data_IF_665786687586
#
_entry.id   IF_665786687586
#
_cell.length_a   1.000
_cell.length_b   1.000
_cell.length_c   1.000
_cell.angle_alpha   90.00
_cell.angle_beta   90.00
_cell.angle_gamma   90.00
#
_symmetry.space_group_name_H-M   'P 1'
#
loop_
_entity.id
_entity.type
_entity.pdbx_description
1 polymer ?
#
# COMPACT_ATOMS: atom_id res chain seq x y z
N UNK A 1 1.35 21.87 1.65
CA UNK A 1 0.99 21.25 3.02
C UNK A 1 0.47 20.09 3.01
N UNK A 2 -0.34 20.12 2.87
CA UNK A 2 -1.67 18.52 2.78
C UNK A 2 -1.05 17.43 2.21
N UNK A 3 -0.84 17.38 0.95
CA UNK A 3 -0.49 16.84 -0.15
C UNK A 3 0.98 16.23 -0.02
N UNK A 4 2.02 16.92 0.64
CA UNK A 4 2.99 16.19 1.43
C UNK A 4 2.79 15.65 2.37
N UNK A 5 1.84 15.94 3.37
CA UNK A 5 1.74 14.99 4.49
C UNK A 5 0.95 13.66 4.50
N UNK A 6 -0.15 13.38 3.26
CA UNK A 6 -0.61 12.48 2.56
C UNK A 6 0.43 11.66 2.06
N UNK A 7 1.59 11.99 1.08
CA UNK A 7 2.89 11.30 0.81
C UNK A 7 3.60 10.66 2.01
N UNK A 8 3.94 11.80 3.02
CA UNK A 8 4.27 11.09 4.05
C UNK A 8 3.95 10.00 4.87
N UNK A 9 2.78 10.43 4.85
CA UNK A 9 1.81 9.12 5.99
C UNK A 9 2.25 7.61 4.58
N UNK A 10 2.05 7.94 3.25
CA UNK A 10 2.21 6.68 2.45
C UNK A 10 3.52 6.24 2.87
N UNK A 11 4.55 7.04 3.04
CA UNK A 11 6.04 6.31 3.17
C UNK A 11 6.30 5.82 4.44
N UNK A 12 5.57 6.11 5.25
CA UNK A 12 6.08 5.52 6.75
C UNK A 12 4.66 4.62 6.85
N UNK A 13 3.79 4.51 5.83
CA UNK A 13 3.00 3.30 5.78
C UNK A 13 3.69 2.02 5.31
N UNK A 14 4.17 2.66 4.34
CA UNK A 14 5.06 1.59 2.89
C UNK A 14 6.38 0.90 4.14
N UNK A 15 6.85 1.66 4.81
CA UNK A 15 7.57 1.40 5.56
C UNK A 15 7.56 0.43 6.58
N UNK A 16 6.24 0.80 7.68
CA UNK A 16 5.80 -0.12 8.42
C UNK A 16 5.31 -1.48 7.37
N UNK A 17 4.84 -1.36 6.47
CA UNK A 17 4.72 -2.56 5.58
C UNK A 17 5.85 -3.52 5.15
N UNK A 18 7.30 -3.02 4.80
CA UNK A 18 8.31 -3.71 4.64
C UNK A 18 8.51 -4.01 5.78
N UNK A 19 8.81 -3.70 6.94
CA UNK A 19 9.04 -4.46 8.11
C UNK A 19 8.37 -5.58 8.80
N UNK A 20 6.74 -4.86 8.95
CA UNK A 20 5.67 -5.72 9.19
C UNK A 20 5.55 -6.94 8.53
N UNK A 21 5.71 -7.15 7.19
CA UNK A 21 5.73 -8.02 5.97
C UNK A 21 7.06 -9.54 6.57
N UNK A 22 7.95 -9.07 6.92
CA UNK A 22 9.17 -9.22 6.95
C UNK A 22 9.49 -9.97 8.27
N UNK A 23 9.24 -9.11 9.41
CA UNK A 23 8.67 -9.75 10.52
C UNK A 23 7.63 -11.24 10.79
N UNK A 24 6.45 -10.85 9.61
CA UNK A 24 5.71 -11.73 9.92
C UNK A 24 5.85 -13.24 9.07
N UNK A 25 6.48 -12.68 8.24
CA UNK A 25 7.38 -14.80 7.17
C UNK A 25 7.91 -14.77 8.62
N UNK A 26 9.30 -13.69 9.12
CA UNK A 26 10.03 -14.97 10.15
C UNK A 26 9.68 -15.35 11.62
N UNK A 27 8.22 -14.92 11.74
CA UNK A 27 7.33 -15.69 12.71
C UNK A 27 6.12 -16.44 11.97
N UNK A 28 6.41 -16.67 10.75
CA UNK A 28 5.47 -17.95 10.37
C UNK A 28 3.89 -17.23 10.37
N UNK A 29 3.57 -16.26 9.87
CA UNK A 29 2.08 -15.49 10.46
C UNK A 29 2.06 -14.95 9.14
N UNK A 30 2.85 -15.72 8.22
CA UNK A 30 2.29 -15.46 6.55
C UNK A 30 1.19 -16.72 6.29
N UNK A 31 0.65 -17.90 7.42
CA UNK A 31 -0.03 -18.73 7.13
C UNK A 31 -1.41 -17.43 6.82
N UNK A 32 -2.41 -17.95 5.67
CA UNK A 32 -3.57 -17.20 5.13
C UNK A 32 -4.64 -18.04 6.34
N UNK A 33 -4.24 -18.13 7.86
CA UNK A 33 -5.47 -18.26 8.47
C UNK A 33 -6.51 -17.15 9.01
N UNK A 34 -7.53 -17.53 9.69
CA UNK A 34 -8.85 -16.52 9.88
C UNK A 34 -8.02 -15.20 9.95
N UNK A 35 -7.66 -15.11 10.60
CA UNK A 35 -7.00 -13.51 11.83
C UNK A 35 -5.50 -13.72 11.33
N UNK A 36 -4.99 -12.67 10.33
CA UNK A 36 -3.61 -12.40 10.01
C UNK A 36 -3.09 -11.28 10.87
N UNK A 37 -2.09 -12.12 12.52
CA UNK A 37 -2.15 -10.76 12.45
C UNK A 37 -1.88 -9.53 12.17
N UNK A 38 -0.47 -9.67 11.32
CA UNK A 38 0.31 -8.81 10.20
C UNK A 38 -1.21 -7.32 10.28
N UNK A 39 -1.93 -8.27 9.04
CA UNK A 39 -3.09 -7.77 8.56
C UNK A 39 -3.90 -6.81 9.65
N UNK A 40 -4.00 -7.21 10.98
CA UNK A 40 -4.85 -6.42 11.79
C UNK A 40 -4.03 -5.53 12.17
N UNK A 41 -2.49 -5.76 12.64
CA UNK A 41 -1.92 -4.19 12.57
C UNK A 41 -1.69 -3.15 11.46
N UNK A 42 -1.66 -3.64 10.20
CA UNK A 42 -1.41 -3.17 9.11
C UNK A 42 -2.93 -2.21 9.34
N UNK A 43 -4.05 -2.62 9.43
CA UNK A 43 -4.94 -1.76 9.95
C UNK A 43 -5.33 -0.81 10.84
N UNK A 44 -4.48 -1.24 12.42
CA UNK A 44 -4.55 -0.23 13.22
C UNK A 44 -3.63 1.22 13.08
N UNK A 45 -2.13 0.66 11.71
CA UNK A 45 -1.42 1.35 11.59
C UNK A 45 -2.32 2.96 10.79
N UNK A 46 -2.72 2.11 9.61
CA UNK A 46 -3.32 3.06 8.58
C UNK A 46 -4.12 3.95 9.70
N UNK A 47 -5.43 3.97 10.48
CA UNK A 47 -6.39 4.52 11.10
C UNK A 47 -5.68 5.42 11.64
N UNK A 48 -4.32 4.89 12.56
CA UNK A 48 -3.75 5.96 13.34
C UNK A 48 -3.27 6.61 12.59
N UNK A 49 -2.43 6.32 11.48
CA UNK A 49 -1.64 7.58 10.22
C UNK A 49 -2.66 8.43 10.13
N UNK A 50 -3.71 7.99 9.68
CA UNK A 50 -4.98 8.70 9.32
C UNK A 50 -5.39 9.44 10.18
N UNK A 51 -5.63 9.39 11.23
CA UNK A 51 -6.16 10.29 12.96
C UNK A 51 -4.72 11.40 13.09
N UNK A 52 -3.90 10.58 12.63
CA UNK A 52 -2.80 11.66 13.43
C UNK A 52 -2.76 12.70 11.92
N UNK A 53 -2.65 12.75 10.57
CA UNK A 53 -2.98 13.50 9.52
C UNK A 53 -3.94 14.45 9.84
N UNK A 54 -4.92 13.73 10.13
CA UNK A 54 -6.35 14.70 10.19
C UNK A 54 -6.10 15.45 11.41
N UNK A 55 -5.41 15.47 12.50
CA UNK A 55 -5.28 16.39 13.64
C UNK A 55 -4.48 17.38 12.98
N UNK A 56 -3.77 17.11 12.33
CA UNK A 56 -2.11 18.02 12.15
C UNK A 56 -2.60 18.93 10.77
N UNK A 57 -3.31 18.88 9.86
CA UNK A 57 -3.65 19.25 8.37
C UNK A 57 -5.23 18.69 7.97
N UNK A 58 -5.94 18.58 8.92
CA UNK A 58 -7.86 18.35 8.85
C UNK A 58 -7.96 17.39 7.44
N UNK A 59 -9.02 17.10 7.28
CA UNK A 59 -10.16 16.20 6.46
C UNK A 59 -9.34 16.09 4.93
N UNK A 60 -8.78 16.78 4.23
CA UNK A 60 -8.36 16.63 2.95
C UNK A 60 -7.11 15.82 2.82
N UNK A 61 -6.32 16.30 3.61
CA UNK A 61 -5.12 15.52 3.77
C UNK A 61 -5.03 14.07 4.25
N UNK A 62 -5.75 13.49 5.33
CA UNK A 62 -6.36 12.36 5.45
C UNK A 62 -7.21 11.68 4.88
N UNK A 63 -8.11 12.53 3.92
CA UNK A 63 -8.67 11.52 2.37
C UNK A 63 -7.35 11.41 1.72
N UNK A 64 -6.47 12.20 1.31
CA UNK A 64 -5.70 12.18 0.01
C UNK A 64 -4.99 10.81 0.52
N UNK A 65 -4.21 10.69 1.68
CA UNK A 65 -3.99 9.58 2.37
C UNK A 65 -4.38 7.95 2.04
N UNK A 66 -5.69 8.37 2.28
CA UNK A 66 -6.19 7.17 2.33
C UNK A 66 -6.92 6.43 0.88
N UNK A 67 -7.00 7.68 0.11
CA UNK A 67 -6.90 7.53 -1.69
C UNK A 67 -5.78 6.48 -2.19
N UNK A 68 -4.71 7.23 -1.50
CA UNK A 68 -3.36 6.87 -1.60
C UNK A 68 -2.84 5.42 -1.56
N UNK A 69 -3.24 5.22 -0.51
CA UNK A 69 -3.59 3.87 0.16
C UNK A 69 -4.24 2.54 -0.47
N UNK A 70 -5.26 3.42 -0.98
CA UNK A 70 -6.10 2.39 -1.73
C UNK A 70 -6.19 2.05 -2.94
N UNK A 71 -5.44 3.00 -3.53
CA UNK A 71 -5.30 3.06 -5.03
C UNK A 71 -3.85 2.21 -4.82
N UNK A 72 -2.81 1.83 -4.15
CA UNK A 72 -1.72 0.85 -3.93
C UNK A 72 -0.27 1.37 -3.96
N UNK A 73 -0.26 2.97 -3.71
CA UNK A 73 0.47 3.43 -3.68
C UNK A 73 1.86 2.99 -2.55
N UNK A 74 1.26 2.71 -1.29
CA UNK A 74 1.49 2.30 -0.32
C UNK A 74 2.57 0.99 -0.66
N UNK A 75 2.05 0.08 -1.34
CA UNK A 75 2.45 -1.23 -2.30
C UNK A 75 3.91 -0.70 -3.09
N UNK A 76 3.85 0.73 -3.84
CA UNK A 76 4.98 0.80 -4.84
C UNK A 76 6.29 1.27 -3.65
N UNK A 77 5.65 1.65 -2.47
CA UNK A 77 6.50 2.19 -1.68
C UNK A 77 7.54 1.12 -0.96
N UNK A 78 6.92 0.47 -0.71
CA UNK A 78 7.12 -1.34 -0.01
C UNK A 78 8.02 -2.14 -1.01
N UNK A 79 7.50 -2.02 -2.14
CA UNK A 79 8.57 -2.36 -3.13
C UNK A 79 9.68 -1.67 -3.63
N UNK A 80 9.71 -0.44 -2.93
CA UNK A 80 10.88 0.73 -3.19
C UNK A 80 11.79 0.33 -2.25
N UNK A 81 11.12 -0.22 -0.99
CA UNK A 81 12.08 -0.35 0.53
C UNK A 81 12.19 -1.76 0.05
N UNK A 82 11.85 -2.62 -0.29
CA UNK A 82 11.98 -3.95 -0.37
C UNK A 82 13.59 -4.59 -1.34
N UNK A 83 13.50 -3.58 -2.52
CA UNK A 83 14.95 -3.29 -3.90
C UNK A 83 15.71 -2.57 -2.75
N UNK A 84 15.46 -1.76 -2.52
CA UNK A 84 17.10 -0.78 -1.62
C UNK A 84 17.39 -0.73 -0.85
N UNK A 85 16.67 -0.83 0.65
CA UNK A 85 17.01 -1.57 2.06
C UNK A 85 17.71 -3.10 2.17
N UNK A 86 16.88 -3.76 1.68
CA UNK A 86 17.87 -5.14 1.59
C UNK A 86 18.34 -5.95 3.16
N UNK A 87 17.64 -5.00 4.24
CA UNK A 87 18.15 -5.36 5.92
C UNK A 87 17.27 -6.67 6.07
N UNK A 88 16.19 -6.69 5.05
CA UNK A 88 15.14 -8.08 5.72
C UNK A 88 14.14 -8.46 4.46
N UNK A 89 15.35 -10.13 4.17
CA UNK A 89 14.39 -10.20 3.41
C UNK A 89 15.31 -11.97 2.81
N UNK A 90 14.42 -12.99 3.02
CA UNK A 90 14.50 -14.29 2.70
C UNK A 90 13.97 -14.59 1.39
N UNK A 91 14.52 -15.04 -0.30
CA UNK A 91 15.73 -14.67 -0.51
C UNK A 91 16.37 -13.39 -0.91
N UNK A 92 17.58 -13.23 0.14
CA UNK A 92 17.98 -11.86 -0.23
C UNK A 92 18.50 -11.51 -1.67
N UNK A 93 17.13 -11.37 -2.47
CA UNK A 93 17.50 -11.53 -4.09
C UNK A 93 16.77 -10.14 -4.46
N UNK A 94 17.41 -9.33 -5.03
CA UNK A 94 16.68 -8.18 -5.94
C UNK A 94 15.84 -8.26 -6.51
N UNK A 95 14.89 -7.18 -6.77
CA UNK A 95 13.82 -7.66 -8.05
C UNK A 95 12.51 -7.85 -7.67
N UNK A 96 12.00 -7.78 -6.24
CA UNK A 96 10.81 -8.15 -5.49
C UNK A 96 9.76 -7.52 -6.60
N UNK A 97 9.99 -5.83 -6.95
CA UNK A 97 9.04 -5.45 -8.04
C UNK A 97 9.13 -5.86 -9.16
N UNK A 98 10.16 -5.95 -9.94
CA UNK A 98 10.50 -6.85 -11.19
C UNK A 98 9.76 -8.19 -11.29
N UNK A 99 10.15 -9.14 -10.20
CA UNK A 99 9.62 -10.28 -10.61
C UNK A 99 8.09 -10.01 -9.62
N UNK A 100 7.54 -9.62 -8.90
CA UNK A 100 6.22 -9.48 -8.74
C UNK A 100 5.07 -9.05 -9.41
N UNK A 101 5.42 -7.79 -9.46
CA UNK A 101 4.85 -6.29 -10.19
C UNK A 101 4.75 -6.91 -11.84
N UNK A 102 6.26 -6.52 -12.51
CA UNK A 102 5.97 -6.39 -13.39
C UNK A 102 5.81 -8.10 -14.08
N UNK A 103 6.24 -8.92 -13.56
CA UNK A 103 6.59 -10.48 -13.78
C UNK A 103 4.60 -10.70 -13.42
N UNK A 104 4.00 -10.15 -13.20
CA UNK A 104 2.24 -9.80 -13.19
C UNK A 104 2.17 -11.49 -12.18
N UNK A 105 2.11 -11.40 -10.83
CA UNK A 105 2.36 -12.26 -9.77
C UNK A 105 1.61 -11.66 -8.40
N UNK A 106 1.19 -10.43 -8.89
CA UNK A 106 0.18 -9.64 -7.21
C UNK A 106 -1.03 -10.52 -7.58
N UNK A 107 -1.69 -11.52 -6.38
CA UNK A 107 -2.86 -11.92 -6.00
C UNK A 107 -3.09 -10.69 -4.58
N UNK A 108 -2.55 -9.92 -3.93
CA UNK A 108 -2.62 -9.98 -2.69
C UNK A 108 -3.60 -8.40 -2.75
N UNK A 109 -3.94 -7.84 -4.06
CA UNK A 109 -4.17 -6.70 -3.87
C UNK A 109 -5.51 -6.87 -4.42
N UNK A 110 -6.32 -7.75 -4.52
CA UNK A 110 -7.43 -7.89 -4.25
C UNK A 110 -8.62 -6.55 -3.65
N UNK A 111 -8.12 -6.10 -2.69
CA UNK A 111 -8.94 -5.16 -1.83
C UNK A 111 -8.74 -3.69 -2.43
N UNK A 112 -7.84 -3.51 -3.88
CA UNK A 112 -7.89 -1.87 -4.35
C UNK A 112 -9.41 -2.02 -5.20
N UNK A 113 -9.61 -0.61 -5.49
CA UNK A 113 -10.69 -0.85 -6.70
C UNK A 113 -10.40 -1.27 -8.21
N UNK A 114 -9.64 -1.82 -9.02
CA UNK A 114 -9.44 -2.80 -9.72
C UNK A 114 -9.53 -4.02 -9.44
N UNK A 115 -9.12 -4.17 -7.90
CA UNK A 115 -9.43 -5.64 -7.26
C UNK A 115 -10.37 -6.17 -7.17
N UNK A 116 -11.94 -5.56 -6.79
CA UNK A 116 -12.78 -5.14 -6.66
C UNK A 116 -13.37 -5.71 -7.80
N UNK A 117 -13.18 -4.74 -9.00
CA UNK A 117 -14.29 -4.59 -10.02
C UNK A 117 -13.82 -6.02 -10.63
N UNK A 118 -12.71 -6.38 -10.71
CA UNK A 118 -12.40 -7.79 -11.36
C UNK A 118 -12.92 -9.17 -11.12
N UNK A 119 -13.54 -8.92 -9.79
CA UNK A 119 -14.76 -9.80 -9.59
C UNK A 119 -14.48 -11.12 -9.29
N UNK A 120 -13.54 -11.85 -8.57
CA UNK A 120 -13.13 -12.86 -8.39
C UNK A 120 -11.90 -13.69 -7.40
N UNK A 121 -12.15 -12.70 -6.46
CA UNK A 121 -11.48 -13.61 -4.68
C UNK A 121 -10.32 -13.13 -5.03
N UNK A 122 -9.39 -13.87 -3.93
CA UNK A 122 -7.92 -13.94 -3.39
C UNK A 122 -6.83 -14.01 -4.48
N UNK A 123 -7.28 -14.38 -5.41
CA UNK A 123 -6.32 -14.97 -6.53
C UNK A 123 -6.05 -15.02 -7.41
N UNK A 124 -6.85 -14.25 -7.74
CA UNK A 124 -6.61 -13.37 -9.18
C UNK A 124 -5.97 -12.44 -9.63
N UNK A 125 -4.94 -12.50 -10.41
CA UNK A 125 -3.79 -11.46 -10.22
C UNK A 125 -3.93 -10.39 -11.07
N UNK A 126 -4.01 -9.22 -10.55
CA UNK A 126 -3.72 -7.99 -11.27
C UNK A 126 -2.28 -7.80 -12.04
N UNK A 127 -2.54 -7.22 -13.04
CA UNK A 127 -1.29 -7.25 -14.32
C UNK A 127 -0.43 -6.14 -13.61
N UNK A 128 0.95 -5.53 -13.92
CA UNK A 128 1.38 -4.36 -14.06
C UNK A 128 1.08 -3.21 -14.23
N UNK A 129 0.23 -3.21 -15.63
CA UNK A 129 -0.43 -2.04 -16.22
C UNK A 129 -1.58 -1.70 -15.21
N UNK A 130 -2.34 -2.40 -14.97
CA UNK A 130 -3.80 -2.57 -13.84
C UNK A 130 -3.23 -1.91 -12.82
N UNK A 131 -2.16 -2.35 -11.77
CA UNK A 131 -1.31 -1.44 -10.49
C UNK A 131 -1.06 -0.53 -10.79
N UNK A 132 -0.29 -0.34 -11.89
CA UNK A 132 0.04 1.88 -12.30
C UNK A 132 -0.78 2.30 -12.83
N UNK A 133 -1.96 2.15 -13.53
CA UNK A 133 -3.03 2.70 -13.74
C UNK A 133 -3.88 2.67 -12.57
N UNK A 134 -4.15 1.79 -11.71
CA UNK A 134 -4.52 2.40 -10.32
C UNK A 134 -4.20 3.36 -9.86
N UNK A 135 -2.77 3.25 -9.66
CA UNK A 135 -2.20 4.46 -8.68
C UNK A 135 -2.13 5.07 -9.70
N UNK A 136 -1.53 5.89 -10.70
CA UNK A 136 -2.08 6.70 -11.20
C UNK A 136 -3.09 7.77 -11.31
N UNK A 137 -4.41 7.19 -11.36
CA UNK A 137 -5.88 7.22 -11.08
C UNK A 137 -6.11 7.76 -9.49
N UNK A 138 -5.43 7.33 -8.77
CA UNK A 138 -5.41 7.89 -7.21
C UNK A 138 -4.69 8.75 -7.52
N UNK A 139 -3.42 9.44 -7.69
CA UNK A 139 -3.17 10.44 -7.44
C UNK A 139 -3.71 11.38 -8.14
N UNK A 140 -3.91 11.38 -9.68
CA UNK A 140 -4.95 12.47 -10.44
C UNK A 140 -6.69 12.18 -9.74
N UNK A 141 -6.98 11.67 -8.95
CA UNK A 141 -8.37 12.07 -7.61
C UNK A 141 -8.02 13.18 -6.72
N UNK A 142 -6.51 12.42 -6.11
CA UNK A 142 -6.60 14.08 -5.05
C UNK A 142 -5.87 14.37 -5.58
N UNK A 143 -5.18 14.81 -6.85
CA UNK A 143 -4.84 16.36 -7.63
C UNK A 143 -6.62 16.91 -7.68
N UNK A 144 -7.50 16.01 -8.14
CA UNK A 144 -8.42 16.85 -8.94
C UNK A 144 -9.00 17.37 -7.25
N UNK A 145 -9.20 16.66 -6.25
CA UNK A 145 -10.04 16.66 -4.67
C UNK A 145 -9.58 17.97 -3.97
N UNK A 146 -7.71 18.13 -4.24
CA UNK A 146 -7.36 19.15 -3.93
C UNK A 146 -7.86 20.51 -4.60
N UNK A 147 -8.23 20.81 -5.80
CA UNK A 147 -8.76 21.86 -6.53
C UNK A 147 -10.14 21.83 -6.17
N UNK A 148 -10.67 20.95 -5.82
CA UNK A 148 -12.37 21.25 -5.48
C UNK A 148 -12.76 21.29 -4.30
N UNK A 149 -12.05 21.32 -3.43
CA UNK A 149 -12.44 20.65 -1.66
C UNK A 149 -12.10 21.87 -1.25
N UNK A 150 -11.37 22.73 -1.96
CA UNK A 150 -9.76 23.47 -1.42
C UNK A 150 -10.43 25.40 -1.89
#
# INVERSE_FOLDING_TARGET
MEIILAAGGIILFGLFDYFGFHISIKKGWADFGMLNRYRVAQFFVQVFISLCIYFISGWFAAIAFNILWWTWWADLVFYFFYDTLRIYGYPRKPGGFKEQVVGNKVTWAFWTPLGLLKFGGKHKVLTFRELIMQSIVGLILVIIFYFVLR
#
